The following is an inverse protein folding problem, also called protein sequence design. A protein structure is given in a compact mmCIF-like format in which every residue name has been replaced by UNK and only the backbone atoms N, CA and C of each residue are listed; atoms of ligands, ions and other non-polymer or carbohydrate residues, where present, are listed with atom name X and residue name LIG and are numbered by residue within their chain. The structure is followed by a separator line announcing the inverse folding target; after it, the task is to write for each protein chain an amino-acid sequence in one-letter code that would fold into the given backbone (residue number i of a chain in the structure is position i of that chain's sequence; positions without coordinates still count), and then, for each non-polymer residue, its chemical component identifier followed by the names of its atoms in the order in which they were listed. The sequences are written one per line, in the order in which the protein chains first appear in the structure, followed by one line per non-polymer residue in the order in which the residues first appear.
data_IF_580058943011
#
_entry.id   IF_580058943011
#
_cell.length_a   1.000
_cell.length_b   1.000
_cell.length_c   1.000
_cell.angle_alpha   90.00
_cell.angle_beta   90.00
_cell.angle_gamma   90.00
#
_symmetry.space_group_name_H-M   'P 1'
#
loop_
_entity.id
_entity.type
_entity.pdbx_description
1 polymer ?
#
# COMPACT_ATOMS: atom_id res chain seq x y z
N UNK A 1 3.14 9.69 -1.43
CA UNK A 1 4.57 9.72 -1.33
C UNK A 1 4.68 7.89 -1.16
N UNK A 2 4.74 7.02 -0.83
CA UNK A 2 4.80 5.64 -0.62
C UNK A 2 5.18 5.34 -1.70
N UNK A 3 3.98 5.34 -2.65
CA UNK A 3 3.70 4.83 -4.00
C UNK A 3 4.66 5.19 -4.93
N UNK A 4 4.31 6.75 -5.13
CA UNK A 4 5.33 7.17 -5.56
C UNK A 4 7.35 6.74 -5.37
N UNK A 5 8.00 6.90 -4.81
CA UNK A 5 9.38 6.40 -4.40
C UNK A 5 9.63 4.77 -4.50
N UNK A 6 8.39 4.00 -3.70
CA UNK A 6 7.93 2.64 -4.57
C UNK A 6 8.37 2.27 -6.24
N UNK A 7 7.38 3.36 -6.62
CA UNK A 7 7.72 3.36 -8.27
C UNK A 7 9.04 3.81 -9.14
N UNK A 8 9.93 4.94 -8.90
CA UNK A 8 11.24 5.25 -8.52
C UNK A 8 12.41 4.18 -8.29
N UNK A 9 11.85 3.57 -7.26
CA UNK A 9 13.37 2.46 -6.52
C UNK A 9 13.02 1.45 -7.71
N UNK A 10 11.78 0.48 -7.72
CA UNK A 10 11.62 -0.03 -8.62
C UNK A 10 11.82 0.30 -10.51
N UNK A 11 12.06 1.33 -10.81
CA UNK A 11 12.53 1.50 -12.21
C UNK A 11 13.91 1.49 -12.23
N UNK A 12 14.82 1.86 -11.20
CA UNK A 12 16.09 1.89 -10.97
C UNK A 12 16.62 0.54 -10.91
N UNK A 13 16.08 -0.43 -10.07
CA UNK A 13 16.49 -1.66 -9.79
C UNK A 13 15.69 -2.66 -10.90
N UNK A 14 14.94 -2.28 -12.19
CA UNK A 14 14.83 -3.39 -13.44
C UNK A 14 15.62 -2.61 -14.46
N UNK A 15 16.05 -1.72 -14.75
CA UNK A 15 17.11 -1.20 -15.08
C UNK A 15 18.50 -1.79 -14.76
N UNK A 16 18.94 -1.80 -13.65
CA UNK A 16 20.43 -2.38 -13.35
C UNK A 16 19.87 -3.74 -13.12
N UNK A 17 18.64 -4.61 -12.87
CA UNK A 17 18.88 -5.83 -13.07
C UNK A 17 18.97 -6.57 -14.23
N UNK A 18 18.49 -5.94 -15.32
CA UNK A 18 18.39 -6.04 -16.82
C UNK A 18 19.78 -5.88 -17.20
N UNK A 19 20.60 -5.10 -16.64
CA UNK A 19 22.05 -5.16 -16.99
C UNK A 19 22.56 -6.18 -17.12
N UNK A 20 22.59 -6.45 -15.64
CA UNK A 20 23.37 -7.26 -14.28
C UNK A 20 22.72 -8.88 -14.84
N UNK A 21 22.01 -9.01 -15.53
CA UNK A 21 20.98 -10.39 -15.54
C UNK A 21 20.41 -10.88 -14.67
N UNK A 22 20.71 -10.50 -13.36
CA UNK A 22 19.32 -10.58 -12.67
C UNK A 22 18.47 -10.23 -11.88
N UNK A 23 17.54 -10.04 -12.89
CA UNK A 23 16.38 -8.50 -13.28
C UNK A 23 15.42 -9.27 -11.53
N UNK A 24 15.11 -10.81 -11.85
CA UNK A 24 13.91 -11.71 -11.61
C UNK A 24 14.90 -11.71 -9.66
N UNK A 25 15.69 -12.08 -9.65
CA UNK A 25 16.11 -12.40 -8.19
C UNK A 25 16.54 -11.14 -7.38
N UNK A 26 16.42 -9.79 -8.07
CA UNK A 26 16.52 -8.35 -7.55
C UNK A 26 14.73 -8.36 -7.23
N UNK A 27 14.26 -8.42 -8.11
CA UNK A 27 12.44 -8.44 -8.03
C UNK A 27 12.11 -8.98 -7.20
N UNK A 28 12.59 -10.14 -7.04
CA UNK A 28 11.65 -11.13 -5.92
C UNK A 28 12.20 -10.81 -4.36
N UNK A 29 13.16 -10.39 -4.53
CA UNK A 29 13.68 -9.92 -2.72
C UNK A 29 13.31 -8.42 -2.71
N UNK A 30 13.18 -7.60 -3.19
CA UNK A 30 12.52 -6.25 -3.51
C UNK A 30 11.15 -6.33 -2.89
N UNK A 31 10.39 -7.39 -3.80
CA UNK A 31 9.06 -7.43 -3.46
C UNK A 31 8.71 -8.23 -1.83
N UNK A 32 9.39 -8.47 -1.34
CA UNK A 32 9.74 -9.41 0.15
C UNK A 32 9.62 -8.30 0.80
N UNK A 33 10.85 -6.75 0.33
CA UNK A 33 11.19 -6.47 1.52
C UNK A 33 10.12 -5.19 1.47
N UNK A 34 9.58 -4.80 0.32
CA UNK A 34 8.24 -4.09 0.18
C UNK A 34 7.36 -4.70 0.76
N UNK A 35 6.82 -5.92 0.72
CA UNK A 35 5.69 -6.53 1.15
C UNK A 35 5.00 -5.98 2.76
N UNK A 36 5.92 -5.99 3.90
CA UNK A 36 5.84 -5.36 5.29
C UNK A 36 5.10 -3.88 5.50
N UNK A 37 5.86 -3.12 4.49
CA UNK A 37 5.80 -1.19 4.37
C UNK A 37 4.33 -1.54 3.46
N UNK A 38 4.14 -2.52 2.72
CA UNK A 38 2.87 -1.82 1.86
C UNK A 38 1.77 -2.10 2.32
N UNK A 39 1.64 -3.36 3.17
CA UNK A 39 0.41 -3.73 4.10
C UNK A 39 0.33 -2.62 5.07
N UNK A 40 1.49 -2.11 6.02
CA UNK A 40 1.59 -1.45 7.07
C UNK A 40 0.87 -0.15 6.17
N UNK A 41 1.11 0.50 5.44
CA UNK A 41 0.39 1.61 4.66
C UNK A 41 -1.08 1.25 4.69
N UNK A 42 -1.46 0.72 3.84
CA UNK A 42 -2.74 -0.37 3.52
C UNK A 42 -3.68 -0.22 5.04
N UNK A 43 -3.03 -0.86 5.77
CA UNK A 43 -3.89 -0.74 7.35
C UNK A 43 -4.44 0.40 7.58
N UNK A 44 -2.85 1.86 7.58
CA UNK A 44 -3.28 2.87 8.25
C UNK A 44 -4.49 3.35 7.19
N UNK A 45 -4.84 3.48 5.83
CA UNK A 45 -5.37 3.67 5.22
C UNK A 45 -6.87 3.51 5.30
N UNK A 46 -6.78 2.13 5.68
CA UNK A 46 -8.12 1.39 6.10
C UNK A 46 -8.27 2.31 7.63
N UNK A 47 -7.49 2.55 8.45
CA UNK A 47 -7.94 3.37 10.12
C UNK A 47 -8.60 4.22 9.44
N UNK A 48 -7.90 5.26 8.71
CA UNK A 48 -8.51 6.62 8.64
C UNK A 48 -9.58 6.62 8.03
N UNK A 49 -10.23 5.47 7.87
CA UNK A 49 -11.52 5.26 7.04
C UNK A 49 -12.25 4.85 8.27
N UNK A 50 -12.09 4.87 9.62
CA UNK A 50 -12.86 3.78 10.54
C UNK A 50 -13.12 2.18 10.17
N UNK A 51 -12.12 1.55 9.04
CA UNK A 51 -12.00 0.27 8.78
C UNK A 51 -11.02 -0.22 9.38
N UNK A 52 -11.73 -2.11 9.92
CA UNK A 52 -10.23 -2.73 10.25
C UNK A 52 -9.43 -2.93 9.06
N UNK A 53 -7.82 -3.58 9.62
CA UNK A 53 -6.94 -3.97 8.58
C UNK A 53 -7.20 -5.14 7.87
N UNK A 54 -8.31 -5.75 8.47
CA UNK A 54 -8.58 -7.40 7.78
C UNK A 54 -9.08 -7.05 6.44
N UNK A 55 -9.99 -5.54 6.13
CA UNK A 55 -10.19 -5.13 4.89
C UNK A 55 -9.41 -5.36 3.89
N UNK A 56 -7.84 -5.05 4.22
CA UNK A 56 -6.89 -5.58 3.00
C UNK A 56 -6.89 -7.00 2.32
N UNK A 57 -8.16 -8.02 3.09
CA UNK A 57 -7.96 -9.44 2.58
C UNK A 57 -8.71 -9.11 1.52
N UNK A 58 -10.21 -8.59 0.94
CA UNK A 58 -10.70 -8.30 0.41
C UNK A 58 -9.80 -8.54 -1.29
N UNK A 59 -8.51 -7.81 -1.10
CA UNK A 59 -7.96 -7.97 -2.65
C UNK A 59 -7.50 -9.52 -2.72
N UNK A 60 -7.88 -10.49 -2.22
CA UNK A 60 -8.03 -11.82 -2.59
C UNK A 60 -9.54 -11.91 -3.57
N UNK A 61 -10.15 -11.43 -3.24
CA UNK A 61 -11.06 -11.11 -4.56
C UNK A 61 -11.15 -10.69 -5.62
N UNK A 62 -10.73 -11.55 -6.79
CA UNK A 62 -10.53 -10.64 -7.89
C UNK A 62 -11.15 -9.80 -8.33
N UNK A 63 -10.87 -8.79 -8.94
CA UNK A 63 -11.70 -7.39 -9.40
C UNK A 63 -12.86 -6.76 -8.46
N UNK A 64 -13.55 -7.60 -8.07
CA UNK A 64 -14.89 -7.14 -7.23
C UNK A 64 -14.04 -6.37 -5.88
N UNK A 65 -13.40 -6.87 -5.12
CA UNK A 65 -12.12 -6.91 -3.64
C UNK A 65 -11.37 -5.46 -3.94
N UNK A 66 -10.60 -5.99 -5.70
CA UNK A 66 -9.92 -4.34 -6.09
C UNK A 66 -10.34 -3.18 -5.75
N UNK A 67 -11.91 -3.35 -6.85
CA UNK A 67 -12.25 -2.26 -6.54
C UNK A 67 -12.96 -1.74 -5.63
N UNK A 68 -13.63 -2.70 -4.65
CA UNK A 68 -13.61 -1.70 -3.39
C UNK A 68 -12.42 -1.37 -2.32
N UNK A 69 -11.29 -2.26 -2.57
CA UNK A 69 -10.09 -1.40 -2.11
C UNK A 69 -10.01 -0.41 -2.53
N UNK A 70 -9.35 0.11 -4.32
CA UNK A 70 -9.58 1.13 -4.64
C UNK A 70 -10.21 2.14 -3.99
N UNK A 71 -11.33 2.19 -4.03
CA UNK A 71 -12.74 3.08 -3.21
C UNK A 71 -12.05 3.30 -1.71
N UNK A 72 -11.72 2.68 -0.92
CA UNK A 72 -11.26 3.15 0.47
C UNK A 72 -9.80 3.92 0.19
N UNK A 73 -8.75 3.49 -0.77
CA UNK A 73 -7.76 4.42 -0.79
C UNK A 73 -7.97 5.78 -1.34
N UNK A 74 -9.18 6.15 -2.03
CA UNK A 74 -9.34 7.62 -2.71
C UNK A 74 -10.34 8.20 -1.81
N UNK A 75 -11.29 7.61 -0.96
CA UNK A 75 -12.11 7.88 -0.22
C UNK A 75 -11.39 9.06 1.11
N UNK A 76 -11.56 9.66 1.61
CA UNK A 76 -11.83 10.89 2.31
C UNK A 76 -11.29 10.07 3.66
N UNK A 77 -10.43 10.35 4.59
CA UNK A 77 -10.63 10.02 5.84
C UNK A 77 -12.12 10.42 6.86
N UNK A 78 -11.90 9.80 7.71
CA UNK A 78 -13.34 10.25 8.35
C UNK A 78 -13.12 11.59 9.32
N UNK A 79 -13.98 12.27 9.43
CA UNK A 79 -13.58 13.76 10.13
C UNK A 79 -13.97 13.24 11.62
N UNK A 80 -13.21 13.80 11.91
CA UNK A 80 -13.33 14.04 14.02
C UNK A 80 -12.73 12.46 14.16
N UNK A 81 -12.70 12.12 15.58
CA UNK A 81 -11.72 10.56 16.06
C UNK A 81 -12.89 9.78 15.48
N UNK A 82 -11.82 9.23 15.36
CA UNK A 82 -11.84 7.50 15.07
C UNK A 82 -11.96 6.25 15.93
N UNK A 83 -12.04 5.18 15.99
CA UNK A 83 -12.09 4.06 16.77
C UNK A 83 -10.29 3.99 16.84
N UNK A 84 -9.44 4.53 16.02
CA UNK A 84 -7.82 4.25 15.94
C UNK A 84 -7.07 5.33 16.09
N UNK A 85 -7.88 6.34 16.94
CA UNK A 85 -7.11 7.88 16.91
C UNK A 85 -7.78 8.96 16.66
N UNK A 86 -6.88 10.33 17.51
CA UNK A 86 -7.82 11.49 17.06
C UNK A 86 -7.12 11.91 15.52
N UNK A 87 -8.48 12.45 14.87
CA UNK A 87 -8.00 13.63 13.34
C UNK A 87 -6.73 14.32 13.14
N UNK A 88 -5.63 14.05 12.84
CA UNK A 88 -4.83 15.08 12.51
C UNK A 88 -4.72 16.54 11.96
N UNK A 89 -5.97 16.27 11.33
CA UNK A 89 -5.91 17.55 10.92
C UNK A 89 -7.00 18.71 11.47
N UNK A 90 -7.58 18.32 13.03
CA UNK A 90 -8.02 18.78 13.82
C UNK A 90 -7.33 19.59 14.89
N UNK A 91 -6.01 19.59 14.87
CA UNK A 91 -4.91 19.84 15.86
C UNK A 91 -4.43 21.27 15.42
#
# INVERSE_FOLDING_TARGET
MFVLCNLGIALVLGLLGQLIGLKEQIANLYSLVVLLPSLAVGVRRLHDTDRSGWWLLINLIPVAGTLVFLYFMICEGQAGPNRFGEDPKAA
#
